data_IF_649818170395
#
_entry.id   IF_649818170395
#
_cell.length_a   1.000
_cell.length_b   1.000
_cell.length_c   1.000
_cell.angle_alpha   90.00
_cell.angle_beta   90.00
_cell.angle_gamma   90.00
#
_symmetry.space_group_name_H-M   'P 1'
#
loop_
_entity.id
_entity.type
_entity.pdbx_description
1 polymer ?
#
# COMPACT_ATOMS: atom_id res chain seq x y z
N UNK A 1 -5.10 13.19 25.78
CA UNK A 1 -4.12 12.44 24.80
C UNK A 1 -4.29 13.69 23.87
N UNK A 2 -2.72 14.20 23.60
CA UNK A 2 -1.87 14.84 22.73
C UNK A 2 -2.10 14.26 20.93
N UNK A 3 -2.14 15.30 19.90
CA UNK A 3 -1.79 14.71 18.87
C UNK A 3 -1.14 13.62 18.26
N UNK A 4 -0.06 13.91 19.34
CA UNK A 4 1.27 12.93 19.19
C UNK A 4 0.60 11.48 19.24
N UNK A 5 0.29 11.41 20.59
CA UNK A 5 -0.27 10.17 21.47
C UNK A 5 -1.62 9.19 20.58
N UNK A 6 -2.26 10.12 19.50
CA UNK A 6 -3.27 9.84 18.50
C UNK A 6 -2.59 9.15 17.54
N UNK A 7 -1.57 9.64 16.86
CA UNK A 7 -0.53 9.09 15.72
C UNK A 7 0.35 7.57 16.19
N UNK A 8 1.26 8.12 17.26
CA UNK A 8 1.58 7.25 18.03
C UNK A 8 1.16 5.81 18.48
N UNK A 9 -0.68 5.39 18.99
CA UNK A 9 -1.46 4.68 19.16
C UNK A 9 -2.02 3.86 17.98
N UNK A 10 -2.18 4.71 17.32
CA UNK A 10 -3.46 4.14 16.39
C UNK A 10 -2.53 4.05 14.80
N UNK A 11 -1.61 4.59 14.60
CA UNK A 11 -0.61 4.33 13.23
C UNK A 11 0.45 3.44 13.70
N UNK A 12 1.72 4.21 14.30
CA UNK A 12 3.09 4.15 14.36
C UNK A 12 3.44 2.62 15.52
N UNK A 13 2.67 2.45 16.55
CA UNK A 13 2.32 1.45 17.25
C UNK A 13 2.16 0.35 16.52
N UNK A 14 1.17 0.07 16.01
CA UNK A 14 0.64 -1.29 15.14
C UNK A 14 1.28 -1.44 14.30
N UNK A 15 1.99 -0.54 13.46
CA UNK A 15 3.14 -0.93 12.37
C UNK A 15 4.53 -1.68 12.64
N UNK A 16 4.88 -1.20 14.15
CA UNK A 16 5.98 -1.42 14.94
C UNK A 16 5.74 -3.06 15.84
N UNK A 17 5.00 -2.94 15.80
CA UNK A 17 4.16 -4.25 16.93
C UNK A 17 3.93 -5.51 16.18
N UNK A 18 3.40 -5.30 14.88
CA UNK A 18 2.98 -6.56 13.76
C UNK A 18 1.55 -6.05 14.20
N UNK A 19 1.19 -5.11 15.07
CA UNK A 19 -0.34 -5.56 16.28
C UNK A 19 -1.53 -5.50 14.66
N UNK A 20 -1.01 -5.53 13.73
CA UNK A 20 -2.27 -5.46 12.07
C UNK A 20 -3.35 -4.11 12.14
N UNK A 21 -4.10 -4.41 11.83
CA UNK A 21 -5.11 -3.08 11.71
C UNK A 21 -6.29 -3.23 12.51
N UNK A 22 -6.54 -1.76 13.31
CA UNK A 22 -7.33 -1.19 13.87
C UNK A 22 -8.68 -0.62 13.46
N UNK A 23 -10.05 -0.06 13.51
CA UNK A 23 -11.12 0.06 13.04
C UNK A 23 -10.48 1.71 12.44
N UNK A 24 -10.01 2.37 12.84
CA UNK A 24 -9.44 3.93 12.53
C UNK A 24 -8.80 3.95 11.43
N UNK A 25 -7.25 2.68 11.64
CA UNK A 25 -6.49 3.06 10.52
C UNK A 25 -6.49 2.55 9.40
N UNK A 26 -7.61 1.23 9.17
CA UNK A 26 -8.29 0.69 8.39
C UNK A 26 -9.22 1.97 7.52
N UNK A 27 -10.11 2.59 8.19
CA UNK A 27 -10.97 3.73 7.76
C UNK A 27 -10.28 4.72 6.87
N UNK A 28 -8.94 4.98 7.47
CA UNK A 28 -8.13 5.95 6.84
C UNK A 28 -7.43 5.67 5.77
N UNK A 29 -6.89 4.52 5.77
CA UNK A 29 -5.67 3.30 4.71
C UNK A 29 -6.97 3.15 3.52
N UNK A 30 -8.29 3.23 4.08
CA UNK A 30 -9.09 3.18 2.52
C UNK A 30 -9.44 4.54 1.71
N UNK A 31 -9.79 5.23 3.07
CA UNK A 31 -10.29 6.50 2.18
C UNK A 31 -8.96 7.24 1.58
N UNK A 32 -7.69 7.05 2.06
CA UNK A 32 -6.72 7.12 0.91
C UNK A 32 -6.17 6.62 -0.18
N UNK A 33 -6.74 5.43 -0.10
CA UNK A 33 -6.34 5.04 -0.68
C UNK A 33 -7.15 5.16 -2.21
N UNK A 34 -9.01 5.08 -1.57
CA UNK A 34 -9.46 5.88 -2.45
C UNK A 34 -9.12 7.18 -3.45
N UNK A 35 -8.53 7.69 -2.70
CA UNK A 35 -8.40 9.26 -3.07
C UNK A 35 -6.89 9.03 -4.11
N UNK A 36 -6.46 8.27 -3.79
CA UNK A 36 -5.31 7.95 -4.63
C UNK A 36 -6.06 7.41 -5.96
N UNK A 37 -6.37 6.19 -5.93
CA UNK A 37 -7.15 5.49 -7.38
C UNK A 37 -8.01 7.02 -7.85
N UNK A 38 -8.90 7.59 -7.21
CA UNK A 38 -9.74 8.30 -8.38
C UNK A 38 -8.15 9.43 -8.99
N UNK A 39 -7.02 9.80 -7.95
CA UNK A 39 -6.26 10.84 -8.48
C UNK A 39 -5.70 10.32 -10.07
N UNK A 40 -5.24 8.82 -10.02
CA UNK A 40 -4.59 8.21 -11.02
C UNK A 40 -5.27 8.32 -12.25
N UNK A 41 -6.68 7.63 -11.98
CA UNK A 41 -7.76 7.42 -12.87
C UNK A 41 -8.17 9.10 -13.73
N UNK A 42 -7.64 10.21 -12.70
CA UNK A 42 -8.04 11.73 -13.08
C UNK A 42 -6.86 11.60 -14.23
N UNK A 43 -5.61 11.30 -14.06
CA UNK A 43 -4.93 11.49 -14.52
C UNK A 43 -3.92 10.91 -15.89
N UNK A 44 -4.81 9.87 -16.35
CA UNK A 44 -5.12 8.61 -16.84
C UNK A 44 -5.79 9.12 -18.00
N UNK A 45 -7.11 9.60 -17.54
CA UNK A 45 -8.04 10.29 -17.87
C UNK A 45 -7.42 11.59 -19.10
N UNK A 46 -6.76 12.66 -17.64
CA UNK A 46 -6.32 13.89 -18.27
C UNK A 46 -5.01 13.20 -19.76
N UNK A 47 -5.01 12.55 -19.68
CA UNK A 47 -3.72 11.96 -21.04
C UNK A 47 -4.75 10.91 -22.02
N UNK A 48 -5.65 11.17 -21.83
CA UNK A 48 -6.75 9.93 -22.79
C UNK A 48 -5.94 8.63 -22.64
N UNK A 49 -5.65 8.08 -22.05
CA UNK A 49 -5.11 6.98 -21.66
C UNK A 49 -6.20 5.92 -21.70
N UNK A 50 -6.63 5.37 -22.63
CA UNK A 50 -7.73 4.15 -22.29
C UNK A 50 -7.23 2.98 -21.63
N UNK A 51 -7.47 2.93 -20.44
CA UNK A 51 -7.68 1.39 -19.74
C UNK A 51 -7.68 0.06 -20.59
N UNK A 52 -7.61 -0.20 -21.49
CA UNK A 52 -7.03 -1.41 -22.49
C UNK A 52 -6.32 -2.76 -22.36
N UNK A 53 -6.17 -3.66 -22.87
CA UNK A 53 -5.64 -4.44 -22.61
C UNK A 53 -3.48 -4.13 -22.93
N UNK A 54 -3.38 -3.19 -23.67
CA UNK A 54 -2.24 -2.68 -24.30
C UNK A 54 -1.95 -1.98 -22.26
N UNK A 55 -2.98 -1.13 -22.03
CA UNK A 55 -2.00 -0.35 -20.38
C UNK A 55 -1.88 -1.35 -19.52
N UNK A 56 -2.59 -2.71 -19.36
CA UNK A 56 -2.31 -3.77 -18.49
C UNK A 56 -1.42 -4.47 -18.94
N UNK A 57 -0.96 -4.47 -20.08
CA UNK A 57 0.52 -5.29 -20.88
C UNK A 57 1.39 -4.30 -19.96
N UNK A 58 1.24 -2.93 -20.16
CA UNK A 58 2.24 -1.68 -19.90
C UNK A 58 2.55 -1.84 -18.17
N UNK A 59 1.20 -2.24 -17.26
CA UNK A 59 1.18 -2.22 -16.07
C UNK A 59 1.59 -3.72 -15.66
N UNK A 60 1.67 -4.57 -16.34
CA UNK A 60 1.76 -6.36 -15.90
C UNK A 60 3.29 -6.43 -15.91
N UNK A 61 4.21 -5.90 -15.60
CA UNK A 61 5.81 -5.83 -15.28
C UNK A 61 5.91 -5.74 -13.99
N UNK A 62 5.19 -4.30 -13.31
CA UNK A 62 5.28 -3.68 -12.33
C UNK A 62 4.63 -4.60 -10.89
N UNK A 63 3.18 -5.12 -11.37
CA UNK A 63 2.42 -5.71 -10.44
C UNK A 63 3.45 -7.37 -10.60
N UNK A 64 4.04 -7.75 -11.51
CA UNK A 64 4.50 -9.07 -11.03
C UNK A 64 6.06 -8.88 -10.27
N UNK A 65 6.68 -7.42 -10.47
CA UNK A 65 7.56 -7.70 -9.68
C UNK A 65 7.54 -7.15 -8.62
N UNK A 66 6.55 -6.66 -7.94
CA UNK A 66 5.92 -6.41 -6.60
C UNK A 66 5.35 -7.43 -5.98
N UNK A 67 4.81 -8.26 -6.71
CA UNK A 67 4.25 -9.38 -6.31
C UNK A 67 5.56 -10.35 -5.73
N UNK A 68 6.82 -10.37 -7.07
CA UNK A 68 7.90 -11.05 -6.67
C UNK A 68 8.47 -10.71 -5.13
N UNK A 69 9.00 -9.06 -5.42
CA UNK A 69 9.47 -8.37 -4.31
C UNK A 69 9.08 -9.17 -2.53
N UNK A 70 7.63 -9.30 -2.85
CA UNK A 70 6.72 -9.68 -1.38
C UNK A 70 6.90 -10.72 -0.93
N UNK A 71 7.32 -11.90 -2.16
CA UNK A 71 7.31 -13.24 -1.68
C UNK A 71 8.78 -13.42 -1.86
N UNK A 72 9.85 -12.37 -2.03
CA UNK A 72 11.02 -13.16 -1.56
C UNK A 72 11.27 -12.71 -0.24
N UNK A 73 10.68 -11.74 0.35
CA UNK A 73 10.32 -11.00 1.72
C UNK A 73 9.87 -12.46 2.63
N UNK A 74 9.14 -13.13 2.05
CA UNK A 74 8.32 -14.37 3.00
C UNK A 74 9.25 -15.48 2.84
N UNK A 75 10.25 -15.95 2.05
CA UNK A 75 11.02 -16.83 2.31
C UNK A 75 12.39 -16.62 2.77
N UNK A 76 12.33 -15.26 3.53
CA UNK A 76 13.44 -14.64 3.84
C UNK A 76 14.77 -14.29 3.22
N UNK A 77 14.25 -14.29 1.70
CA UNK A 77 15.77 -14.17 1.06
C UNK A 77 15.88 -12.21 0.90
N UNK A 78 15.19 -11.34 1.56
CA UNK A 78 14.89 -10.11 1.79
C UNK A 78 14.63 -9.51 3.14
N UNK A 79 15.24 -8.48 3.01
CA UNK A 79 15.19 -7.94 4.40
C UNK A 79 14.01 -7.43 5.43
N UNK A 80 13.26 -7.85 6.38
CA UNK A 80 11.82 -7.17 6.93
C UNK A 80 12.43 -5.76 7.14
N UNK A 81 11.62 -4.73 6.74
CA UNK A 81 12.10 -3.40 6.36
C UNK A 81 10.67 -2.69 6.38
N UNK A 82 10.90 -1.05 7.04
CA UNK A 82 9.55 -0.20 6.70
C UNK A 82 8.91 -0.34 5.18
N UNK A 83 9.88 -0.64 3.68
CA UNK A 83 9.43 -1.15 2.47
C UNK A 83 9.06 -1.99 2.19
N UNK A 84 9.00 -2.87 2.81
CA UNK A 84 8.91 -4.82 2.82
C UNK A 84 7.95 -4.95 4.13
N UNK A 85 7.41 -3.93 4.84
CA UNK A 85 6.27 -4.37 5.67
C UNK A 85 5.26 -4.59 5.65
N UNK A 86 4.52 -5.91 5.53
CA UNK A 86 3.40 -6.10 5.45
C UNK A 86 2.73 -6.70 6.58
N UNK A 87 1.13 -6.35 6.82
CA UNK A 87 0.23 -6.78 7.80
C UNK A 87 0.54 -8.07 8.14
N UNK A 88 1.24 -9.21 8.09
CA UNK A 88 0.81 -10.40 8.66
C UNK A 88 2.13 -10.92 9.21
N UNK A 89 2.45 -10.51 10.24
CA UNK A 89 2.57 -12.15 11.21
C UNK A 89 2.24 -12.22 12.31
#
# INVERSE_FOLDING_TARGET
MTVIDFFQNYFITPIQTDGGYNLINTVVYAIIALILLYSVYKILDKQKIEIDFKFFLAVLPFIVLGSFMRSLVDFNKLPYSFWTVSPSN
#
